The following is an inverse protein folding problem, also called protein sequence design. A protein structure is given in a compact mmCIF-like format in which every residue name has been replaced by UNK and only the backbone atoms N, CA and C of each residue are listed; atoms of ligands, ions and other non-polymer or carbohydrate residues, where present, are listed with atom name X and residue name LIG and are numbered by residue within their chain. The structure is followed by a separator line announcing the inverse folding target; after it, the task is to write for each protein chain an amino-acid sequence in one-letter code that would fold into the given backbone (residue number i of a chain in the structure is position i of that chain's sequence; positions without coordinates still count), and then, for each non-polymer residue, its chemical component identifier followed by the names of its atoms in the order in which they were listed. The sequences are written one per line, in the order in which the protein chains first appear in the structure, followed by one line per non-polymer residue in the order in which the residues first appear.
data_IF_409785553732
#
_entry.id   IF_409785553732
#
_cell.length_a   1.000
_cell.length_b   1.000
_cell.length_c   1.000
_cell.angle_alpha   90.00
_cell.angle_beta   90.00
_cell.angle_gamma   90.00
#
_symmetry.space_group_name_H-M   'P 1'
#
loop_
_entity.id
_entity.type
_entity.pdbx_description
1 polymer ?
#
# COMPACT_ATOMS: atom_id res chain seq x y z
N UNK A 1 -14.62 43.98 -16.84
CA UNK A 1 -14.25 42.74 -16.18
C UNK A 1 -14.05 41.45 -16.57
N UNK A 2 -15.09 41.35 -17.89
CA UNK A 2 -14.96 39.83 -18.84
C UNK A 2 -14.13 39.60 -19.78
N UNK A 3 -12.56 40.73 -19.65
CA UNK A 3 -12.11 40.33 -20.97
C UNK A 3 -11.04 39.38 -20.28
N UNK A 4 -10.51 39.67 -18.69
CA UNK A 4 -9.65 39.26 -18.10
C UNK A 4 -9.59 37.40 -17.72
N UNK A 5 -10.81 36.97 -17.76
CA UNK A 5 -11.37 35.62 -17.84
C UNK A 5 -10.92 34.87 -18.54
N UNK A 6 -11.19 35.86 -20.45
CA UNK A 6 -11.12 34.57 -21.52
C UNK A 6 -9.76 34.40 -21.85
N UNK A 7 -8.85 35.27 -21.16
CA UNK A 7 -7.56 35.18 -21.51
C UNK A 7 -6.72 33.94 -20.68
N UNK A 8 -7.21 33.91 -19.65
CA UNK A 8 -7.28 33.06 -18.25
C UNK A 8 -7.36 31.97 -19.13
N UNK A 9 -8.66 31.55 -19.34
CA UNK A 9 -9.61 30.47 -20.28
C UNK A 9 -8.52 29.89 -21.52
N UNK A 10 -8.24 30.72 -22.32
CA UNK A 10 -7.17 30.36 -23.39
C UNK A 10 -6.26 29.78 -22.80
N UNK A 11 -5.51 30.31 -21.72
CA UNK A 11 -4.19 29.83 -21.30
C UNK A 11 -3.90 28.60 -20.68
N UNK A 12 -4.82 28.17 -19.99
CA UNK A 12 -5.23 26.83 -19.62
C UNK A 12 -6.06 25.80 -20.46
N UNK A 13 -6.58 26.43 -21.44
CA UNK A 13 -6.49 25.58 -22.83
C UNK A 13 -5.63 24.49 -23.46
N UNK A 14 -4.38 26.05 -24.03
CA UNK A 14 -3.19 25.83 -24.38
C UNK A 14 -2.41 25.09 -23.76
N UNK A 15 -2.06 25.04 -22.64
CA UNK A 15 -1.61 24.31 -21.56
C UNK A 15 -1.99 23.10 -21.33
N UNK A 16 -3.38 22.94 -21.16
CA UNK A 16 -4.31 21.16 -21.36
C UNK A 16 -3.81 20.59 -22.64
N UNK A 17 -3.31 21.56 -23.47
CA UNK A 17 -3.43 20.76 -25.05
C UNK A 17 -1.85 20.41 -25.20
N UNK A 18 -0.81 21.20 -24.89
CA UNK A 18 0.53 21.01 -25.12
C UNK A 18 0.79 19.71 -23.87
N UNK A 19 -0.26 19.65 -22.28
CA UNK A 19 0.39 18.51 -21.93
C UNK A 19 -0.38 17.01 -22.10
N UNK A 20 -1.16 16.68 -23.10
CA UNK A 20 -1.93 16.26 -24.28
C UNK A 20 -0.65 15.45 -25.08
N UNK A 21 -0.32 16.59 -25.52
CA UNK A 21 0.72 16.75 -26.85
C UNK A 21 2.27 15.93 -26.71
N UNK A 22 2.47 16.14 -25.25
CA UNK A 22 3.56 15.97 -24.47
C UNK A 22 3.75 14.59 -24.06
N UNK A 23 2.57 13.74 -24.04
CA UNK A 23 3.13 12.43 -23.63
C UNK A 23 3.19 11.26 -24.45
N UNK A 24 4.47 10.80 -24.32
CA UNK A 24 4.95 9.86 -25.34
C UNK A 24 4.09 8.84 -25.77
N UNK A 25 4.20 8.17 -26.84
CA UNK A 25 3.49 7.14 -27.27
C UNK A 25 3.24 5.93 -26.15
N UNK A 26 2.65 5.79 -25.62
CA UNK A 26 2.43 4.37 -24.58
C UNK A 26 2.30 3.58 -25.28
N UNK A 27 3.41 2.91 -26.09
CA UNK A 27 3.37 1.82 -26.24
C UNK A 27 3.35 0.91 -25.39
N UNK A 28 2.06 0.41 -25.49
CA UNK A 28 0.91 -0.66 -25.02
C UNK A 28 2.05 -2.18 -24.88
N UNK A 29 3.14 -2.02 -23.56
CA UNK A 29 3.62 -3.01 -23.30
C UNK A 29 2.83 -4.08 -23.32
N UNK A 30 3.28 -5.25 -23.61
CA UNK A 30 2.66 -6.79 -22.98
C UNK A 30 1.30 -6.33 -21.64
N UNK A 31 -0.03 -6.21 -21.86
CA UNK A 31 -0.23 -5.74 -20.88
C UNK A 31 -0.75 -7.34 -20.04
N UNK A 32 0.18 -7.78 -18.99
CA UNK A 32 0.44 -8.70 -18.05
C UNK A 32 -0.90 -8.46 -16.76
N UNK A 33 -2.08 -8.49 -17.22
CA UNK A 33 -3.39 -8.76 -16.50
C UNK A 33 -2.38 -9.08 -15.08
N UNK A 34 -2.46 -8.92 -13.80
CA UNK A 34 -2.46 -9.12 -12.28
C UNK A 34 -3.58 -9.22 -11.71
N UNK A 35 -4.08 -10.26 -11.43
CA UNK A 35 -5.45 -10.25 -9.85
C UNK A 35 -4.65 -9.93 -8.56
N UNK A 36 -4.68 -9.29 -7.72
CA UNK A 36 -4.45 -9.04 -6.67
C UNK A 36 -5.64 -9.27 -5.60
N UNK A 37 -5.55 -10.56 -5.17
CA UNK A 37 -6.90 -10.82 -4.01
C UNK A 37 -6.11 -11.00 -2.55
N UNK A 38 -6.90 -10.08 -1.93
CA UNK A 38 -6.45 -10.18 -0.62
C UNK A 38 -7.56 -9.81 0.79
N UNK A 39 -7.81 -10.67 1.33
CA UNK A 39 -8.86 -10.65 2.56
C UNK A 39 -8.05 -10.32 3.55
N UNK A 40 -8.84 -9.90 4.72
CA UNK A 40 -8.22 -9.47 5.88
C UNK A 40 -9.76 -9.32 7.08
N UNK A 41 -9.29 -10.52 7.94
CA UNK A 41 -10.23 -10.67 9.01
C UNK A 41 -9.96 -9.73 9.93
N UNK A 42 -10.46 -8.82 11.33
CA UNK A 42 -9.51 -8.70 12.39
C UNK A 42 -11.02 -8.70 13.54
N UNK A 43 -10.37 -8.67 15.02
CA UNK A 43 -10.91 -9.15 15.86
C UNK A 43 -10.15 -8.37 16.89
N UNK A 44 -11.26 -7.45 17.99
CA UNK A 44 -11.04 -6.64 18.54
C UNK A 44 -11.38 -6.99 20.13
N UNK A 45 -9.84 -7.47 21.00
CA UNK A 45 -9.75 -8.31 21.97
C UNK A 45 -10.19 -7.39 23.07
N UNK A 46 -9.46 -6.36 23.10
CA UNK A 46 -9.77 -5.27 23.65
C UNK A 46 -10.34 -4.04 23.04
N UNK A 47 -10.59 -2.91 24.22
CA UNK A 47 -10.64 -1.92 23.51
C UNK A 47 -9.11 -0.52 23.12
N UNK A 48 -8.17 -1.36 23.32
CA UNK A 48 -6.61 -1.17 22.99
C UNK A 48 -6.18 -2.38 22.20
N UNK A 49 -6.77 -3.17 22.16
CA UNK A 49 -5.59 -4.68 21.47
C UNK A 49 -6.60 -5.28 20.04
N UNK A 50 -6.50 -4.90 18.86
CA UNK A 50 -6.72 -5.19 17.70
C UNK A 50 -5.67 -6.86 17.50
N UNK A 51 -6.10 -7.78 17.69
CA UNK A 51 -5.84 -8.94 16.35
C UNK A 51 -6.53 -9.06 14.89
N UNK A 52 -5.42 -9.22 13.88
CA UNK A 52 -5.87 -9.49 12.83
C UNK A 52 -5.06 -10.54 11.87
N UNK A 53 -5.43 -11.22 10.95
CA UNK A 53 -5.26 -11.94 9.68
C UNK A 53 -6.04 -12.02 8.35
N UNK A 54 -5.15 -12.18 7.84
CA UNK A 54 -4.93 -11.95 6.09
C UNK A 54 -4.52 -13.30 5.26
N UNK A 55 -5.04 -13.25 4.05
CA UNK A 55 -4.79 -14.14 3.26
C UNK A 55 -4.53 -13.23 2.10
N UNK A 56 -3.60 -13.67 1.56
CA UNK A 56 -3.46 -13.09 -0.54
C UNK A 56 -3.17 -13.83 -1.04
N UNK A 57 -4.04 -13.79 -2.78
CA UNK A 57 -3.59 -14.61 -3.65
C UNK A 57 -3.21 -13.36 -4.67
N UNK A 58 -2.17 -14.06 -5.40
CA UNK A 58 -1.91 -12.87 -6.74
C UNK A 58 -1.44 -13.80 -7.72
N UNK A 59 -1.94 -13.95 -9.12
CA UNK A 59 -1.74 -14.02 -10.28
C UNK A 59 -0.52 -13.40 -11.00
N UNK A 60 -0.26 -14.05 -11.99
CA UNK A 60 0.54 -13.23 -13.70
C UNK A 60 0.01 -13.72 -14.76
N UNK A 61 0.85 -13.81 -15.80
CA UNK A 61 0.55 -14.10 -17.34
C UNK A 61 -0.97 -14.08 -17.38
N UNK A 62 -1.78 -12.92 -17.49
CA UNK A 62 -3.01 -13.20 -17.72
C UNK A 62 -4.07 -13.66 -17.29
N UNK A 63 -3.80 -14.24 -15.50
CA UNK A 63 -4.74 -15.03 -15.03
C UNK A 63 -4.37 -16.67 -14.89
N UNK A 64 -3.23 -16.65 -16.04
CA UNK A 64 -3.02 -18.24 -16.43
C UNK A 64 -2.09 -19.35 -15.19
N UNK A 65 -1.41 -18.11 -14.16
CA UNK A 65 -0.51 -18.77 -12.96
C UNK A 65 -1.06 -18.20 -12.04
N UNK A 66 -0.06 -18.61 -10.66
CA UNK A 66 -0.75 -18.02 -9.17
C UNK A 66 0.91 -17.97 -8.85
N UNK A 67 0.96 -16.56 -8.91
CA UNK A 67 2.35 -15.53 -8.37
C UNK A 67 2.60 -16.33 -7.09
N UNK A 68 1.84 -15.45 -6.24
CA UNK A 68 1.89 -16.24 -4.79
C UNK A 68 0.70 -16.49 -3.83
N UNK A 69 1.11 -16.71 -3.21
CA UNK A 69 0.28 -16.88 -2.08
C UNK A 69 0.92 -16.15 -0.98
N UNK A 70 -0.20 -15.50 -0.25
CA UNK A 70 0.35 -14.57 1.58
C UNK A 70 -0.70 -14.92 2.25
N UNK A 71 0.17 -15.34 3.53
CA UNK A 71 -0.99 -15.66 4.98
C UNK A 71 0.24 -14.14 6.05
N UNK A 72 -0.86 -13.55 6.49
CA UNK A 72 -0.28 -12.74 7.55
C UNK A 72 -1.16 -12.88 8.46
N UNK A 73 -0.39 -12.47 10.29
CA UNK A 73 -1.17 -12.37 10.84
C UNK A 73 -0.34 -11.17 12.01
N UNK A 74 -1.34 -10.95 12.44
CA UNK A 74 -0.46 -9.75 13.15
C UNK A 74 -1.50 -8.78 14.53
N UNK A 75 -1.11 -8.16 15.69
CA UNK A 75 -1.61 -7.32 16.38
C UNK A 75 -1.17 -5.61 16.06
N UNK A 76 -2.10 -4.62 16.90
CA UNK A 76 -2.08 -3.84 16.95
C UNK A 76 -2.76 -3.03 18.18
N UNK A 77 -1.80 -2.08 19.39
CA UNK A 77 -2.32 -2.23 20.31
C UNK A 77 -2.29 -0.18 20.21
N UNK A 78 -3.33 -0.05 20.98
CA UNK A 78 -3.69 1.66 21.58
C UNK A 78 -2.55 1.97 22.37
N UNK A 79 -1.62 2.48 22.31
CA UNK A 79 -0.55 2.63 23.69
C UNK A 79 -1.38 4.71 24.37
N UNK A 80 -1.30 4.96 23.02
CA UNK A 80 -2.16 6.00 23.66
C UNK A 80 -3.24 7.05 22.76
N UNK A 81 -4.05 7.87 22.76
CA UNK A 81 -5.14 7.94 22.23
C UNK A 81 -4.67 8.47 20.79
N UNK A 82 -3.67 9.27 20.64
CA UNK A 82 -3.01 9.24 19.37
C UNK A 82 -1.36 8.50 19.19
N UNK A 83 -1.29 7.42 19.92
CA UNK A 83 -0.18 6.26 19.45
C UNK A 83 -0.48 4.88 19.48
N UNK A 84 -0.44 4.05 17.91
CA UNK A 84 -0.66 2.88 17.99
C UNK A 84 0.74 2.36 17.58
N UNK A 85 1.03 0.94 17.96
CA UNK A 85 2.27 0.20 17.78
C UNK A 85 1.18 -1.08 17.15
N UNK A 86 1.96 -1.68 16.35
CA UNK A 86 1.23 -2.86 15.41
C UNK A 86 2.64 -3.64 15.04
N UNK A 87 2.36 -5.19 15.22
CA UNK A 87 3.23 -5.71 14.44
C UNK A 87 3.02 -7.04 14.39
N UNK A 88 4.17 -8.04 13.61
CA UNK A 88 2.78 -9.22 12.76
C UNK A 88 3.93 -9.61 11.99
N UNK A 89 3.54 -10.80 11.36
CA UNK A 89 4.43 -11.65 10.34
C UNK A 89 3.45 -11.97 9.37
N UNK A 90 4.12 -11.87 7.96
CA UNK A 90 3.64 -12.76 6.36
C UNK A 90 4.85 -13.74 6.85
N UNK A 91 3.99 -14.55 5.85
CA UNK A 91 4.62 -16.01 5.57
C UNK A 91 4.19 -16.16 3.65
N UNK A 92 4.75 -15.96 2.36
CA UNK A 92 4.72 -15.87 1.51
C UNK A 92 5.41 -17.35 0.73
N UNK A 93 4.10 -17.68 0.25
CA UNK A 93 4.58 -18.84 -0.76
C UNK A 93 4.49 -18.39 -2.53
N UNK A 94 5.84 -18.45 -3.32
CA UNK A 94 5.70 -17.83 -4.16
C UNK A 94 6.23 -18.40 -5.43
N UNK A 95 5.93 -18.47 -6.43
CA UNK A 95 5.93 -19.27 -8.08
C UNK A 95 6.90 -18.47 -8.43
N UNK A 96 8.60 -18.96 -8.77
CA UNK A 96 9.64 -18.83 -9.16
C UNK A 96 9.95 -18.77 -10.88
N UNK A 97 8.54 -19.38 -11.26
CA UNK A 97 8.93 -20.16 -12.36
C UNK A 97 10.30 -21.53 -12.67
N UNK A 98 10.51 -21.44 -13.34
CA UNK A 98 11.72 -22.50 -13.44
C UNK A 98 12.35 -22.95 -11.81
N UNK A 99 12.83 -22.44 -11.36
CA UNK A 99 13.35 -22.13 -9.91
C UNK A 99 12.14 -22.45 -8.96
N UNK A 100 10.79 -23.08 -9.47
CA UNK A 100 9.73 -23.30 -8.56
C UNK A 100 9.31 -22.71 -7.45
N UNK A 101 8.47 -23.32 -6.27
CA UNK A 101 7.91 -22.10 -5.22
C UNK A 101 8.86 -22.38 -4.35
N UNK A 102 9.13 -20.80 -3.90
CA UNK A 102 9.82 -20.99 -2.63
C UNK A 102 9.23 -19.97 -1.87
N UNK A 103 9.41 -20.36 -0.82
CA UNK A 103 8.83 -19.34 0.64
C UNK A 103 9.75 -18.48 1.43
N UNK A 104 8.83 -17.59 1.44
CA UNK A 104 9.70 -16.00 2.33
C UNK A 104 8.68 -15.28 3.59
N UNK A 105 9.75 -15.25 4.45
CA UNK A 105 8.91 -14.83 5.97
C UNK A 105 9.00 -13.37 6.05
N UNK A 106 8.22 -12.71 6.49
CA UNK A 106 8.19 -11.27 6.95
C UNK A 106 7.71 -10.97 8.29
N UNK A 107 8.63 -10.27 9.00
CA UNK A 107 8.55 -9.60 10.03
C UNK A 107 8.34 -8.53 10.23
N UNK A 108 7.10 -7.76 10.76
CA UNK A 108 6.99 -6.12 10.52
C UNK A 108 6.56 -5.57 12.02
N UNK A 109 7.09 -4.47 12.22
CA UNK A 109 6.83 -3.76 13.46
C UNK A 109 6.67 -2.03 13.05
N UNK A 110 5.64 -1.60 13.68
CA UNK A 110 5.65 -0.02 13.48
C UNK A 110 4.77 0.77 14.32
N UNK A 111 4.73 1.98 14.09
CA UNK A 111 4.25 2.83 14.96
C UNK A 111 3.41 3.96 13.94
N UNK A 112 2.25 4.16 14.69
CA UNK A 112 1.66 5.46 13.76
C UNK A 112 1.11 6.42 14.92
N UNK A 113 1.16 7.81 14.77
CA UNK A 113 1.07 8.66 15.07
C UNK A 113 -0.01 9.57 14.34
N UNK A 114 -1.47 9.56 15.32
CA UNK A 114 -2.58 10.08 14.88
C UNK A 114 -2.68 11.63 14.91
N UNK A 115 -3.19 12.99 14.61
CA UNK A 115 -3.52 13.98 15.37
C UNK A 115 -4.91 14.38 14.70
N UNK A 116 -5.59 14.52 15.36
CA UNK A 116 -6.90 15.34 14.78
C UNK A 116 -7.01 16.83 15.18
N UNK A 117 -7.76 17.29 14.06
CA UNK A 117 -7.45 19.05 14.36
C UNK A 117 -8.45 19.23 13.80
N UNK A 118 -9.97 19.50 14.24
CA UNK A 118 -11.26 20.40 13.73
C UNK A 118 -10.99 18.85 12.72
N UNK A 119 -11.52 19.61 11.11
CA UNK A 119 -12.22 18.35 10.13
C UNK A 119 -10.89 17.85 9.56
N UNK A 120 -9.82 17.81 10.10
CA UNK A 120 -8.52 17.51 9.32
C UNK A 120 -7.91 16.12 10.53
N UNK A 121 -7.56 15.34 10.01
CA UNK A 121 -6.74 13.79 10.71
C UNK A 121 -5.68 13.89 9.80
N UNK A 122 -4.04 13.95 10.58
CA UNK A 122 -3.13 13.79 9.91
C UNK A 122 -2.62 12.30 10.77
N UNK A 123 -2.23 11.51 9.59
CA UNK A 123 -1.13 10.22 10.56
C UNK A 123 0.04 9.85 10.18
N UNK A 124 0.72 10.23 10.69
CA UNK A 124 2.22 9.71 10.60
C UNK A 124 2.51 8.49 10.90
N UNK A 125 2.75 7.10 9.76
CA UNK A 125 3.48 5.78 10.08
C UNK A 125 4.74 5.47 9.81
N UNK A 126 5.30 5.04 10.96
CA UNK A 126 6.53 4.65 10.76
C UNK A 126 6.46 2.80 10.82
N UNK A 127 7.02 2.00 9.97
CA UNK A 127 7.14 0.70 9.73
C UNK A 127 8.12 0.32 9.36
N UNK A 128 8.78 -0.82 9.86
CA UNK A 128 9.97 -1.55 9.43
C UNK A 128 9.70 -2.72 9.12
N UNK A 129 9.98 -3.36 8.06
CA UNK A 129 10.00 -4.30 7.68
C UNK A 129 11.04 -5.43 7.64
N UNK A 130 11.62 -6.60 7.85
CA UNK A 130 12.52 -7.64 7.86
C UNK A 130 11.98 -8.70 7.02
N UNK A 131 12.48 -9.22 5.80
CA UNK A 131 12.43 -10.20 4.71
C UNK A 131 13.31 -10.71 4.63
N UNK A 132 13.06 -12.12 4.89
CA UNK A 132 14.46 -13.43 4.19
C UNK A 132 13.79 -14.50 4.15
N UNK A 133 14.35 -15.15 3.07
CA UNK A 133 14.20 -16.44 2.58
C UNK A 133 14.96 -18.03 3.09
N UNK A 134 15.81 -18.17 4.06
CA UNK A 134 16.52 -18.77 5.14
C UNK A 134 17.51 -19.58 3.90
N UNK A 135 17.49 -18.75 2.66
CA UNK A 135 19.36 -19.05 1.70
C UNK A 135 19.90 -17.52 1.53
N UNK A 136 19.96 -17.17 3.12
CA UNK A 136 21.03 -15.50 2.87
C UNK A 136 20.51 -14.32 2.18
N UNK A 137 19.75 -14.41 1.59
CA UNK A 137 19.06 -12.76 1.14
C UNK A 137 17.94 -12.37 1.76
N UNK A 138 18.37 -11.39 2.71
CA UNK A 138 18.26 -10.58 3.92
C UNK A 138 17.70 -9.30 3.19
N UNK A 139 16.66 -8.78 3.55
CA UNK A 139 15.81 -7.73 2.97
C UNK A 139 15.28 -6.89 4.06
N UNK A 140 15.90 -5.12 4.20
CA UNK A 140 15.65 -4.43 5.65
C UNK A 140 14.59 -3.06 4.60
N UNK A 141 13.81 -2.85 5.29
CA UNK A 141 12.73 -1.84 4.74
C UNK A 141 12.12 -0.82 5.80
N UNK A 142 12.66 0.40 5.58
CA UNK A 142 11.89 0.98 6.52
C UNK A 142 11.03 1.82 5.52
N UNK A 143 9.38 2.21 6.16
CA UNK A 143 8.48 2.78 5.35
C UNK A 143 8.36 3.64 6.20
N UNK A 144 8.15 5.05 5.39
CA UNK A 144 7.39 6.20 6.21
C UNK A 144 6.08 6.89 5.43
N UNK A 145 4.88 6.83 5.57
CA UNK A 145 3.63 7.46 5.45
C UNK A 145 2.50 8.38 5.85
N UNK A 146 2.94 9.31 5.43
CA UNK A 146 2.12 10.21 5.55
C UNK A 146 0.55 10.09 4.60
N UNK A 147 -0.61 10.48 5.72
CA UNK A 147 -1.67 10.96 5.45
C UNK A 147 -2.58 11.85 5.96
N UNK A 148 -2.84 12.70 5.34
CA UNK A 148 -3.84 13.88 5.63
C UNK A 148 -5.56 13.51 4.91
N UNK A 149 -6.67 13.45 5.82
CA UNK A 149 -7.67 13.61 5.41
C UNK A 149 -8.64 14.68 6.45
N UNK A 150 -9.66 14.67 5.25
CA UNK A 150 -10.78 16.13 5.60
C UNK A 150 -11.91 15.41 5.73
N UNK A 151 -12.69 15.69 6.80
CA UNK A 151 -13.81 15.05 6.87
C UNK A 151 -15.00 16.33 6.14
N UNK A 152 -15.63 16.41 5.19
CA UNK A 152 -16.47 17.14 5.12
C UNK A 152 -17.97 16.80 5.84
N UNK A 153 -18.45 17.77 6.68
CA UNK A 153 -19.76 17.52 7.39
C UNK A 153 -20.87 18.22 6.16
#
# INVERSE_FOLDING_TARGET
MLKKYSVLRGFVILCVGLLVFCLPPLQAQDSDFVTWNKMKARHDVSSKVELYGDVEMRTRDALDEIDRWGFGVGTSVLLLPFLKAEGGYEYHYRNRGEDGWKSRHRYHAGVSFTLKKRQWTFTLRERFQHTFDGRGADEFRLRTRLKAAYTVT
#
